data_IF_055453376200
#
_entry.id   IF_055453376200
#
_cell.length_a   1.000
_cell.length_b   1.000
_cell.length_c   1.000
_cell.angle_alpha   90.00
_cell.angle_beta   90.00
_cell.angle_gamma   90.00
#
_symmetry.space_group_name_H-M   'P 1'
#
loop_
_entity.id
_entity.type
_entity.pdbx_description
1 polymer ?
#
# COMPACT_ATOMS: atom_id res chain seq x y z
N UNK A 1 1.78 1.85 20.23
CA UNK A 1 1.25 0.93 18.70
C UNK A 1 1.00 2.28 17.67
N UNK A 2 1.70 2.44 17.02
CA UNK A 2 1.42 3.37 15.81
C UNK A 2 0.25 3.56 15.65
N UNK A 3 -0.61 4.73 15.12
CA UNK A 3 -1.79 4.81 14.43
C UNK A 3 -1.99 6.17 14.13
N UNK A 4 -2.71 5.87 12.75
CA UNK A 4 -2.79 6.71 11.85
C UNK A 4 -4.40 7.21 12.10
N UNK A 5 -4.36 8.38 11.91
CA UNK A 5 -5.89 9.18 11.49
C UNK A 5 -6.36 8.98 10.35
N UNK A 6 -7.48 8.52 9.91
CA UNK A 6 -7.91 8.87 9.01
C UNK A 6 -8.97 10.17 8.80
N UNK A 7 -9.30 10.52 7.61
CA UNK A 7 -9.95 11.53 7.05
C UNK A 7 -11.60 11.43 7.69
N UNK A 8 -11.79 10.56 8.24
CA UNK A 8 -13.23 9.85 8.82
C UNK A 8 -12.98 10.63 10.45
N UNK A 9 -12.42 11.10 10.77
CA UNK A 9 -12.16 11.47 12.56
C UNK A 9 -11.89 10.20 13.59
N UNK A 10 -11.82 9.01 12.68
CA UNK A 10 -11.18 7.60 13.47
C UNK A 10 -9.56 7.54 13.24
N UNK A 11 -9.17 6.59 14.26
CA UNK A 11 -7.78 6.33 14.12
C UNK A 11 -7.94 4.75 14.14
N UNK A 12 -7.00 4.33 13.11
CA UNK A 12 -6.61 2.71 12.69
C UNK A 12 -5.69 2.30 13.26
N UNK A 13 -4.94 1.32 13.24
CA UNK A 13 -3.23 0.88 13.37
C UNK A 13 -2.76 0.82 12.27
N UNK A 14 -1.61 1.03 12.06
CA UNK A 14 -0.69 1.26 11.07
C UNK A 14 -0.30 0.35 10.61
N UNK A 15 -0.72 -0.48 10.91
CA UNK A 15 -0.79 -2.25 10.27
C UNK A 15 -2.06 -2.10 9.39
N UNK A 16 -3.06 -1.83 9.77
CA UNK A 16 -3.94 -2.16 8.68
C UNK A 16 -3.88 -0.74 7.77
N UNK A 17 -3.57 0.26 8.05
CA UNK A 17 -3.20 1.37 6.98
C UNK A 17 -2.52 0.96 6.10
N UNK A 18 -1.23 0.41 6.25
CA UNK A 18 -0.09 0.14 5.16
C UNK A 18 -0.81 -1.45 4.48
N UNK A 19 -1.53 -2.26 5.19
CA UNK A 19 -2.42 -3.32 3.93
C UNK A 19 -3.20 -2.60 3.30
N UNK A 20 -4.15 -1.65 3.68
CA UNK A 20 -4.72 -0.98 2.73
C UNK A 20 -3.74 -0.21 1.53
N UNK A 21 -2.71 0.39 1.73
CA UNK A 21 -1.43 0.96 0.98
C UNK A 21 -0.97 -0.04 0.07
N UNK A 22 -0.88 -1.23 0.44
CA UNK A 22 -0.51 -2.41 -0.33
C UNK A 22 -1.12 -3.01 -1.75
N UNK A 23 -2.58 -2.95 -0.51
CA UNK A 23 -3.65 -3.20 -1.72
C UNK A 23 -3.83 -2.24 -2.91
N UNK A 24 -4.44 -1.92 -2.34
CA UNK A 24 -4.71 0.10 -3.70
C UNK A 24 -3.52 0.39 -3.86
N UNK A 25 -2.29 0.10 -3.63
CA UNK A 25 -1.04 0.27 -4.83
C UNK A 25 -1.32 -1.07 -6.01
N UNK A 26 -1.21 -1.78 -5.22
CA UNK A 26 -1.53 -2.79 -6.43
C UNK A 26 -2.52 -3.41 -7.14
N UNK A 27 -3.92 -2.67 -7.03
CA UNK A 27 -4.54 -2.48 -8.07
C UNK A 27 -4.36 -1.62 -8.85
N UNK A 28 -3.69 -0.37 -8.23
CA UNK A 28 -3.20 0.76 -9.21
C UNK A 28 -2.16 0.39 -10.27
N UNK A 29 -1.18 0.03 -10.14
CA UNK A 29 -0.09 -0.76 -10.80
C UNK A 29 -0.81 -1.75 -11.93
N UNK A 30 -2.20 -2.43 -11.36
CA UNK A 30 -2.63 -3.23 -12.26
C UNK A 30 -3.37 -3.04 -12.99
N UNK A 31 -3.98 -1.74 -12.77
CA UNK A 31 -4.63 -1.14 -13.30
C UNK A 31 -3.79 -0.21 -14.86
N UNK A 32 -2.67 0.09 -14.11
CA UNK A 32 -2.23 1.25 -15.41
C UNK A 32 -1.37 0.01 -16.43
N UNK A 33 -0.93 -1.82 -16.29
CA UNK A 33 -0.29 -2.82 -16.94
C UNK A 33 -1.34 -2.50 -17.90
N UNK A 34 -2.65 -3.24 -17.28
CA UNK A 34 -3.93 -3.25 -18.43
C UNK A 34 -3.80 -2.09 -19.57
N UNK A 35 -4.02 -0.69 -18.80
CA UNK A 35 -4.29 0.46 -19.76
C UNK A 35 -2.90 0.46 -20.55
N UNK A 36 -2.09 -0.45 -20.38
CA UNK A 36 -0.77 -0.12 -21.37
C UNK A 36 -0.49 -1.21 -22.01
N UNK A 37 -1.75 -2.55 -21.92
CA UNK A 37 -1.65 -3.61 -22.86
C UNK A 37 -1.01 -4.72 -22.93
N UNK A 38 0.04 -4.58 -21.55
CA UNK A 38 0.95 -5.59 -20.76
C UNK A 38 0.32 -7.00 -20.80
N UNK A 39 0.71 -7.92 -20.90
CA UNK A 39 0.42 -9.14 -20.33
C UNK A 39 -0.45 -9.42 -18.70
N UNK A 40 -1.34 -9.60 -18.79
CA UNK A 40 -1.61 -9.56 -17.29
C UNK A 40 -1.05 -10.83 -16.14
N UNK A 41 -0.42 -11.82 -16.71
CA UNK A 41 0.01 -12.98 -16.21
C UNK A 41 1.49 -12.19 -15.40
N UNK A 42 2.47 -11.75 -16.09
CA UNK A 42 3.51 -11.25 -15.88
C UNK A 42 3.34 -10.13 -14.78
N UNK A 43 2.28 -9.19 -15.02
CA UNK A 43 2.54 -7.98 -14.15
C UNK A 43 1.14 -8.23 -13.11
N UNK A 44 0.92 -9.72 -12.99
CA UNK A 44 0.74 -9.60 -11.39
C UNK A 44 1.82 -9.81 -10.07
N UNK A 45 2.88 -10.12 -10.49
CA UNK A 45 3.94 -10.69 -10.03
C UNK A 45 4.39 -9.32 -9.43
N UNK A 46 4.71 -8.28 -10.90
CA UNK A 46 5.16 -6.51 -10.45
C UNK A 46 4.55 -6.23 -9.60
N UNK A 47 2.92 -5.89 -9.81
CA UNK A 47 1.66 -5.79 -8.65
C UNK A 47 2.17 -6.31 -7.46
N UNK A 48 2.22 -7.03 -7.25
CA UNK A 48 2.03 -8.10 -5.80
C UNK A 48 3.23 -7.87 -4.70
N UNK A 49 4.41 -7.52 -5.78
CA UNK A 49 6.18 -6.70 -5.13
C UNK A 49 5.69 -5.48 -5.00
N UNK A 50 5.53 -4.76 -5.76
CA UNK A 50 5.02 -3.01 -5.96
C UNK A 50 4.06 -2.84 -4.09
N UNK A 51 2.86 -3.30 -4.55
CA UNK A 51 2.29 -3.47 -3.00
C UNK A 51 3.09 -3.91 -1.86
N UNK A 52 3.35 -4.85 -1.86
CA UNK A 52 4.10 -5.30 -0.70
C UNK A 52 4.89 -3.86 -0.10
N UNK A 53 5.70 -3.83 -1.26
CA UNK A 53 6.70 -2.68 -0.57
C UNK A 53 6.09 -1.26 -0.40
N UNK A 54 5.28 -0.73 -1.50
CA UNK A 54 4.69 0.68 -0.65
C UNK A 54 3.88 -0.07 0.64
N UNK A 55 3.53 -1.03 0.90
CA UNK A 55 2.86 -1.01 2.37
C UNK A 55 4.43 -1.55 3.15
N UNK A 56 4.94 -2.34 3.43
CA UNK A 56 5.88 -1.76 4.28
C UNK A 56 7.19 -0.59 4.29
N UNK A 57 7.31 -0.26 3.12
CA UNK A 57 7.82 1.33 3.13
C UNK A 57 6.37 2.55 4.07
N UNK A 58 5.27 2.48 3.52
CA UNK A 58 4.12 3.13 4.57
C UNK A 58 4.31 3.02 6.08
N UNK A 59 4.18 1.55 6.19
CA UNK A 59 4.39 1.12 7.86
C UNK A 59 5.68 1.58 8.56
N UNK A 60 6.78 1.69 7.73
CA UNK A 60 7.97 2.04 8.42
C UNK A 60 8.20 3.84 8.48
N UNK A 61 7.87 4.20 7.74
CA UNK A 61 7.05 5.58 7.94
C UNK A 61 7.05 6.06 8.94
N UNK A 62 5.29 5.47 8.88
CA UNK A 62 4.54 5.70 9.91
C UNK A 62 4.52 5.27 11.80
N UNK A 63 5.69 4.73 11.66
CA UNK A 63 6.26 3.82 12.70
C UNK A 63 7.55 4.75 13.29
N UNK A 64 8.47 5.27 12.42
CA UNK A 64 9.67 6.29 12.85
C UNK A 64 8.84 7.75 13.32
N UNK A 65 7.65 8.20 12.18
CA UNK A 65 7.35 9.18 12.86
C UNK A 65 6.20 9.35 14.11
N UNK A 66 5.78 8.24 14.43
CA UNK A 66 4.95 7.97 16.14
C UNK A 66 5.59 7.68 17.06
N UNK A 67 7.30 7.44 16.95
CA UNK A 67 7.86 7.06 17.88
C UNK A 67 9.35 8.51 18.30
N UNK A 68 8.77 9.54 17.40
CA UNK A 68 9.23 10.86 17.76
C UNK A 68 8.03 11.97 18.48
#
# INVERSE_FOLDING_TARGET
MATVKTGFGTSIPAGVAALIVAVASSLLLLAAFIALGRDPSISLIEVTIGGIVSGVAYYAGVSVRSDD
#
